data_IF_770609924214
#
_entry.id   IF_770609924214
#
_cell.length_a   1.000
_cell.length_b   1.000
_cell.length_c   1.000
_cell.angle_alpha   90.00
_cell.angle_beta   90.00
_cell.angle_gamma   90.00
#
_symmetry.space_group_name_H-M   'P 1'
#
loop_
_entity.id
_entity.type
_entity.pdbx_description
1 polymer ?
#
# COMPACT_ATOMS: atom_id res chain seq x y z
N UNK A 1 -19.87 19.00 23.37
CA UNK A 1 -20.01 17.26 23.33
C UNK A 1 -18.99 16.37 24.08
N UNK A 2 -19.13 15.82 25.34
CA UNK A 2 -19.10 14.48 26.04
C UNK A 2 -18.80 13.35 25.23
N UNK A 3 -17.47 13.51 24.34
CA UNK A 3 -16.96 11.94 23.96
C UNK A 3 -17.30 11.03 24.77
N UNK A 4 -18.37 10.09 24.75
CA UNK A 4 -18.83 8.94 25.33
C UNK A 4 -17.98 7.54 24.89
N UNK A 5 -16.93 7.79 25.77
CA UNK A 5 -16.19 6.21 25.23
C UNK A 5 -16.79 5.03 25.05
N UNK A 6 -16.76 4.59 24.36
CA UNK A 6 -17.29 2.88 23.98
C UNK A 6 -16.67 2.14 24.83
N UNK A 7 -16.61 2.09 25.78
CA UNK A 7 -16.25 1.16 26.78
C UNK A 7 -17.08 -0.48 26.83
N UNK A 8 -16.21 -1.11 26.70
CA UNK A 8 -17.01 -2.63 25.73
C UNK A 8 -16.42 -3.41 26.87
N UNK A 9 -16.78 -4.08 27.91
CA UNK A 9 -16.39 -4.32 29.40
C UNK A 9 -15.52 -4.18 30.26
N UNK A 10 -16.07 -2.68 30.07
CA UNK A 10 -15.08 -1.74 31.24
C UNK A 10 -13.74 -1.36 30.36
N UNK A 11 -13.30 -1.99 29.27
CA UNK A 11 -12.16 -1.34 28.66
C UNK A 11 -12.28 -0.60 27.42
N UNK A 12 -11.68 0.63 27.01
CA UNK A 12 -11.46 1.64 26.33
C UNK A 12 -11.30 1.11 24.93
N UNK A 13 -12.03 0.99 24.34
CA UNK A 13 -11.63 0.33 22.56
C UNK A 13 -10.85 0.61 22.28
N UNK A 14 -10.66 2.42 21.84
CA UNK A 14 -10.36 3.09 20.70
C UNK A 14 -8.67 3.08 20.71
N UNK A 15 -7.70 2.89 21.83
CA UNK A 15 -6.28 2.13 21.50
C UNK A 15 -6.19 1.43 20.75
N UNK A 16 -6.84 0.04 20.77
CA UNK A 16 -6.90 -1.41 20.52
C UNK A 16 -7.49 -0.75 18.74
N UNK A 17 -8.58 -0.45 18.23
CA UNK A 17 -8.52 0.22 17.35
C UNK A 17 -7.28 1.08 16.37
N UNK A 18 -7.29 1.91 16.94
CA UNK A 18 -5.98 2.67 16.34
C UNK A 18 -4.72 1.79 16.25
N UNK A 19 -4.45 0.92 17.01
CA UNK A 19 -3.09 -0.38 16.41
C UNK A 19 -3.45 -0.85 15.60
N UNK A 20 -4.75 -1.29 15.46
CA UNK A 20 -5.26 -2.70 14.24
C UNK A 20 -5.37 -1.56 12.77
N UNK A 21 -5.71 0.17 12.82
CA UNK A 21 -5.48 0.84 11.89
C UNK A 21 -4.10 0.97 11.72
N UNK A 22 -3.45 0.71 12.74
CA UNK A 22 -2.22 1.61 12.07
C UNK A 22 -0.98 0.33 11.89
N UNK A 23 -1.27 -1.22 12.10
CA UNK A 23 -0.76 -2.57 11.37
C UNK A 23 -1.52 -2.32 10.23
N UNK A 24 -2.69 -2.54 10.06
CA UNK A 24 -3.04 -2.31 8.43
C UNK A 24 -2.47 -1.19 7.77
N UNK A 25 -2.31 -0.38 7.71
CA UNK A 25 -1.93 1.06 7.28
C UNK A 25 -0.28 0.06 6.52
N UNK A 26 0.25 -0.05 8.18
CA UNK A 26 1.86 -0.48 7.49
C UNK A 26 1.92 -2.08 6.89
N UNK A 27 1.04 -3.05 6.95
CA UNK A 27 1.23 -4.11 6.12
C UNK A 27 0.77 -3.25 4.61
N UNK A 28 -0.65 -2.69 4.37
CA UNK A 28 -0.26 -1.97 3.02
C UNK A 28 0.77 -1.16 2.28
N UNK A 29 1.66 -0.51 3.21
CA UNK A 29 2.97 -0.04 2.47
C UNK A 29 3.77 -0.88 2.69
N UNK A 30 3.98 -2.05 3.06
CA UNK A 30 5.04 -3.46 3.07
C UNK A 30 4.44 -4.04 1.48
N UNK A 31 2.86 -3.84 1.11
CA UNK A 31 2.37 -4.13 -0.39
C UNK A 31 2.59 -3.50 -1.44
N UNK A 32 2.58 -2.22 -1.12
CA UNK A 32 3.08 -1.34 -2.07
C UNK A 32 4.10 -1.22 -2.29
N UNK A 33 5.14 -1.63 -1.14
CA UNK A 33 6.96 -1.79 -1.48
C UNK A 33 7.04 -3.23 -2.34
N UNK A 34 6.37 -3.90 -1.90
CA UNK A 34 6.64 -5.59 -2.68
C UNK A 34 6.47 -5.57 -4.03
N UNK A 35 5.23 -4.84 -4.45
CA UNK A 35 5.09 -4.67 -5.89
C UNK A 35 6.01 -4.11 -6.77
N UNK A 36 6.61 -2.44 -5.76
CA UNK A 36 7.76 -1.91 -6.36
C UNK A 36 8.56 -2.95 -6.65
N UNK A 37 9.27 -3.70 -5.84
CA UNK A 37 10.69 -4.61 -5.99
C UNK A 37 10.22 -5.35 -7.22
N UNK A 38 9.10 -6.40 -7.21
CA UNK A 38 8.89 -7.01 -7.80
C UNK A 38 8.98 -6.49 -9.60
N UNK A 39 8.36 -5.09 -9.58
CA UNK A 39 8.45 -4.63 -11.31
C UNK A 39 9.86 -4.47 -11.53
N UNK A 40 10.63 -3.74 -10.35
CA UNK A 40 12.16 -3.87 -10.77
C UNK A 40 12.62 -4.85 -11.15
N UNK A 41 12.29 -6.00 -10.44
CA UNK A 41 12.95 -7.53 -10.67
C UNK A 41 12.47 -7.85 -12.20
N UNK A 42 11.37 -7.79 -12.44
CA UNK A 42 10.55 -8.05 -13.59
C UNK A 42 11.67 -7.48 -15.18
N UNK A 43 11.65 -5.91 -15.18
CA UNK A 43 12.41 -5.05 -15.54
C UNK A 43 14.09 -5.33 -15.70
N UNK A 44 14.37 -6.17 -15.09
CA UNK A 44 15.93 -6.18 -14.72
C UNK A 44 15.86 -7.90 -15.87
N UNK A 45 15.11 -8.76 -15.46
CA UNK A 45 14.88 -9.65 -16.32
C UNK A 45 14.65 -9.26 -17.95
N UNK A 46 13.14 -8.54 -17.80
CA UNK A 46 13.36 -7.91 -19.27
C UNK A 46 14.03 -7.13 -20.23
N UNK A 47 15.19 -6.61 -19.18
CA UNK A 47 16.46 -6.20 -19.91
C UNK A 47 17.68 -6.84 -20.48
N UNK A 48 17.47 -7.71 -19.77
CA UNK A 48 18.09 -9.44 -20.08
C UNK A 48 18.08 -9.90 -21.55
N UNK A 49 16.27 -10.07 -21.42
CA UNK A 49 15.96 -11.14 -22.32
C UNK A 49 15.81 -10.27 -23.92
N UNK A 50 15.94 -8.69 -23.91
CA UNK A 50 15.64 -7.62 -24.66
C UNK A 50 13.92 -7.41 -24.99
N UNK A 51 13.31 -7.86 -23.83
CA UNK A 51 12.25 -7.63 -24.00
C UNK A 51 11.43 -6.28 -23.89
N UNK A 52 12.11 -5.77 -25.78
CA UNK A 52 11.58 -4.21 -25.76
C UNK A 52 9.82 -3.68 -25.37
N UNK A 53 9.06 -4.32 -26.18
CA UNK A 53 7.54 -4.21 -25.64
C UNK A 53 7.22 -4.04 -24.23
N UNK A 54 7.90 -5.18 -22.88
CA UNK A 54 8.02 -5.35 -21.58
C UNK A 54 8.31 -4.29 -20.93
N UNK A 55 9.65 -3.40 -21.61
CA UNK A 55 10.27 -2.77 -21.13
C UNK A 55 9.46 -1.24 -21.35
N UNK A 56 8.93 -1.29 -22.53
CA UNK A 56 7.82 0.56 -22.87
C UNK A 56 6.78 0.33 -21.98
N UNK A 57 5.90 -1.23 -21.58
CA UNK A 57 5.00 -0.97 -21.17
C UNK A 57 5.55 -0.71 -19.25
N UNK A 58 6.55 -1.79 -18.99
CA UNK A 58 7.14 -1.07 -17.63
C UNK A 58 8.14 0.26 -17.36
N UNK A 59 7.67 1.03 -17.91
CA UNK A 59 8.46 1.99 -17.72
C UNK A 59 8.26 2.87 -16.31
N UNK A 60 9.32 3.28 -15.76
CA UNK A 60 9.59 3.56 -14.42
C UNK A 60 7.96 4.61 -14.28
N UNK A 61 8.02 5.67 -14.74
CA UNK A 61 7.44 6.57 -14.35
C UNK A 61 6.09 5.96 -14.25
N UNK A 62 5.34 5.46 -15.45
CA UNK A 62 4.26 4.58 -15.16
C UNK A 62 3.94 4.08 -14.15
N UNK A 63 4.59 3.08 -13.88
CA UNK A 63 5.13 2.03 -12.48
C UNK A 63 4.81 2.91 -11.49
N UNK A 64 5.76 4.08 -11.44
CA UNK A 64 5.18 5.10 -10.51
C UNK A 64 4.00 5.61 -9.98
N UNK A 65 3.26 6.20 -11.11
CA UNK A 65 2.18 6.65 -10.94
C UNK A 65 1.08 5.41 -10.67
N UNK A 66 0.89 4.41 -11.25
CA UNK A 66 -0.07 3.22 -11.09
C UNK A 66 0.38 3.21 -9.17
N UNK A 67 1.68 3.03 -8.36
CA UNK A 67 2.04 2.90 -7.40
C UNK A 67 1.03 4.04 -6.46
N UNK A 68 1.10 4.95 -6.95
CA UNK A 68 0.32 6.54 -6.42
C UNK A 68 -0.90 6.00 -6.49
N UNK A 69 -1.71 6.01 -7.91
CA UNK A 69 -3.00 5.76 -7.66
C UNK A 69 -3.33 4.83 -6.83
N UNK A 70 -2.52 3.59 -6.50
CA UNK A 70 -2.86 2.36 -5.74
C UNK A 70 -2.79 2.86 -4.42
N UNK A 71 -1.62 3.54 -3.81
CA UNK A 71 -1.74 4.41 -2.64
C UNK A 71 -2.85 5.77 -2.17
N UNK A 72 -3.32 5.88 -3.75
CA UNK A 72 -4.72 7.07 -3.15
C UNK A 72 -5.71 6.55 -3.33
N UNK A 73 -6.48 5.38 -3.49
CA UNK A 73 -7.53 4.56 -3.52
C UNK A 73 -7.57 3.47 -2.15
N UNK A 74 -6.04 3.43 -1.68
CA UNK A 74 -6.17 3.07 -0.43
C UNK A 74 -6.16 3.53 0.45
N UNK A 75 -5.80 5.53 0.74
CA UNK A 75 -6.37 5.84 1.41
C UNK A 75 -7.61 6.33 1.70
N UNK A 76 -8.34 6.64 0.21
CA UNK A 76 -9.53 7.11 0.35
C UNK A 76 -10.52 5.50 0.72
N UNK A 77 -10.38 4.17 0.92
CA UNK A 77 -10.79 3.41 1.59
C UNK A 77 -10.54 3.51 2.80
N UNK A 78 -9.51 3.96 3.59
CA UNK A 78 -9.12 4.40 5.13
C UNK A 78 -8.30 3.05 5.10
N UNK A 79 -7.66 2.42 4.32
CA UNK A 79 -6.36 1.20 4.33
C UNK A 79 -5.10 2.52 4.58
N UNK A 80 -5.06 3.41 4.06
CA UNK A 80 -3.65 4.20 4.20
C UNK A 80 -3.72 5.84 4.46
#
# INVERSE_FOLDING_TARGET
MKQQTQKILGVNVYPLIAMLQQARRWWKIRELKRLWWEDMRMRKIAKRRKWVNVLDWMNIEGRYRLIKLYARAGKERGHL
#
